data_IF_995534046024
#
_entry.id   IF_995534046024
#
_cell.length_a   1.000
_cell.length_b   1.000
_cell.length_c   1.000
_cell.angle_alpha   90.00
_cell.angle_beta   90.00
_cell.angle_gamma   90.00
#
_symmetry.space_group_name_H-M   'P 1'
#
loop_
_entity.id
_entity.type
_entity.pdbx_description
1 polymer ?
#
# COMPACT_ATOMS: atom_id res chain seq x y z
N UNK A 1 -65.08 -62.52 33.60
CA UNK A 1 -66.43 -62.44 32.75
C UNK A 1 -66.55 -60.81 32.33
N UNK A 2 -66.60 -61.15 31.28
CA UNK A 2 -66.91 -59.57 29.94
C UNK A 2 -65.24 -58.40 30.16
N UNK A 3 -65.06 -58.87 29.04
CA UNK A 3 -65.52 -58.12 27.53
C UNK A 3 -66.81 -57.17 27.15
N UNK A 4 -65.88 -55.96 26.55
CA UNK A 4 -66.63 -55.60 25.44
C UNK A 4 -65.88 -53.94 25.00
N UNK A 5 -65.17 -54.29 24.01
CA UNK A 5 -65.50 -53.31 22.70
C UNK A 5 -64.89 -51.86 23.22
N UNK A 6 -63.74 -51.55 22.36
CA UNK A 6 -63.19 -50.62 21.19
C UNK A 6 -63.95 -48.81 21.02
N UNK A 7 -63.26 -48.32 20.77
CA UNK A 7 -62.84 -47.46 19.34
C UNK A 7 -62.00 -46.78 19.63
N UNK A 8 -60.64 -46.68 18.43
CA UNK A 8 -59.65 -45.99 18.16
C UNK A 8 -60.08 -44.58 18.27
N UNK A 9 -58.69 -43.83 18.97
CA UNK A 9 -58.35 -42.66 18.53
C UNK A 9 -56.43 -42.06 18.91
N UNK A 10 -55.64 -42.01 17.98
CA UNK A 10 -54.40 -41.07 17.86
C UNK A 10 -53.55 -41.44 18.78
N UNK A 11 -52.38 -41.23 18.46
CA UNK A 11 -51.15 -40.06 18.78
C UNK A 11 -50.56 -40.37 20.05
N UNK A 12 -49.82 -41.25 20.03
CA UNK A 12 -48.26 -41.36 21.64
C UNK A 12 -47.59 -40.51 20.98
N UNK A 13 -47.39 -38.93 22.05
CA UNK A 13 -46.19 -38.19 21.97
C UNK A 13 -45.37 -38.79 22.97
N UNK A 14 -44.30 -39.09 22.34
CA UNK A 14 -42.80 -39.17 23.21
C UNK A 14 -41.63 -38.38 22.64
N UNK A 15 -41.64 -37.33 23.13
CA UNK A 15 -40.71 -35.97 23.21
C UNK A 15 -39.44 -37.25 23.50
N UNK A 16 -38.81 -37.30 21.99
CA UNK A 16 -37.41 -37.17 22.14
C UNK A 16 -36.42 -35.80 21.46
N UNK A 17 -35.86 -35.49 22.70
CA UNK A 17 -34.80 -34.31 22.62
C UNK A 17 -33.42 -35.28 21.71
N UNK A 18 -33.54 -35.11 20.25
CA UNK A 18 -32.16 -35.19 20.02
C UNK A 18 -31.36 -33.90 19.44
N UNK A 19 -30.40 -34.49 20.40
CA UNK A 19 -29.29 -33.50 20.29
C UNK A 19 -28.42 -34.58 19.05
N UNK A 20 -28.52 -33.20 18.02
CA UNK A 20 -27.59 -33.36 16.26
C UNK A 20 -26.39 -32.22 16.75
N UNK A 21 -25.27 -32.48 17.15
CA UNK A 21 -24.18 -31.88 16.78
C UNK A 21 -23.25 -32.63 15.69
N UNK A 22 -23.94 -31.71 14.70
CA UNK A 22 -23.01 -31.96 12.57
C UNK A 22 -22.24 -31.29 12.83
N UNK A 23 -20.95 -30.89 13.65
CA UNK A 23 -20.02 -30.35 12.69
C UNK A 23 -19.41 -30.40 11.67
N UNK A 24 -20.15 -29.68 10.57
CA UNK A 24 -18.78 -29.73 9.66
C UNK A 24 -17.64 -29.08 9.89
N UNK A 25 -16.93 -30.49 8.81
CA UNK A 25 -15.29 -29.83 9.25
C UNK A 25 -15.24 -29.04 7.95
N UNK A 26 -14.55 -27.66 8.28
CA UNK A 26 -14.24 -26.80 7.82
C UNK A 26 -13.17 -26.96 6.73
N UNK A 27 -13.41 -27.19 5.43
CA UNK A 27 -12.12 -27.65 4.88
C UNK A 27 -11.10 -26.31 4.72
N UNK A 28 -9.86 -26.49 5.22
CA UNK A 28 -9.18 -25.64 5.06
C UNK A 28 -8.50 -25.09 4.05
N UNK A 29 -8.88 -25.93 2.88
CA UNK A 29 -8.66 -25.28 1.24
C UNK A 29 -9.28 -24.09 0.47
N UNK A 30 -10.73 -23.81 1.11
CA UNK A 30 -11.44 -22.76 1.00
C UNK A 30 -10.49 -21.26 0.66
N UNK A 31 -9.45 -21.74 0.09
CA UNK A 31 -8.60 -19.88 -0.57
C UNK A 31 -9.59 -19.55 -1.89
N UNK A 32 -10.55 -19.67 -2.02
CA UNK A 32 -10.90 -18.54 -2.99
C UNK A 32 -9.99 -17.63 -2.71
N UNK A 33 -9.11 -16.90 -3.48
CA UNK A 33 -8.79 -16.02 -4.09
C UNK A 33 -10.15 -15.84 -4.55
N UNK A 34 -10.78 -14.51 -4.18
CA UNK A 34 -12.18 -14.19 -5.58
C UNK A 34 -11.16 -13.42 -6.61
N UNK A 35 -12.27 -13.90 -7.50
CA UNK A 35 -11.11 -13.44 -9.02
C UNK A 35 -11.56 -12.04 -9.38
N UNK A 36 -11.51 -10.85 -8.12
CA UNK A 36 -12.10 -9.81 -8.27
C UNK A 36 -11.33 -8.92 -9.49
N UNK A 37 -12.06 -8.17 -9.85
CA UNK A 37 -11.19 -7.30 -10.92
C UNK A 37 -10.66 -6.07 -10.08
N UNK A 38 -9.79 -5.81 -10.78
CA UNK A 38 -8.89 -4.84 -10.31
C UNK A 38 -9.85 -2.86 -10.59
N UNK A 39 -10.08 -2.52 -9.22
CA UNK A 39 -10.63 -1.08 -9.74
C UNK A 39 -9.66 -0.17 -9.20
N UNK A 40 -9.75 0.60 -10.29
CA UNK A 40 -9.27 2.49 -10.64
C UNK A 40 -10.34 3.03 -9.78
N UNK A 41 -10.08 3.37 -8.86
CA UNK A 41 -10.58 4.89 -8.37
C UNK A 41 -10.96 6.18 -9.78
N UNK A 42 -11.88 6.41 -9.82
CA UNK A 42 -12.06 7.52 -10.22
C UNK A 42 -11.08 8.72 -9.92
N UNK A 43 -10.30 9.47 -11.10
CA UNK A 43 -9.39 11.03 -10.79
C UNK A 43 -10.38 12.17 -10.32
N UNK A 44 -9.40 12.43 -9.81
CA UNK A 44 -10.45 13.97 -9.43
C UNK A 44 -10.49 15.19 -10.23
N UNK A 45 -11.48 15.75 -9.91
CA UNK A 45 -12.26 17.37 -10.55
C UNK A 45 -11.82 18.36 -9.44
N UNK A 46 -11.33 19.31 -10.47
CA UNK A 46 -11.86 20.75 -9.16
C UNK A 46 -13.06 20.80 -8.35
N UNK A 47 -12.82 21.24 -7.07
CA UNK A 47 -13.99 21.07 -6.11
C UNK A 47 -14.06 19.81 -5.41
N UNK A 48 -13.80 18.05 -5.88
CA UNK A 48 -13.50 17.42 -5.02
C UNK A 48 -13.23 17.73 -3.85
N UNK A 49 -13.50 16.87 -2.53
CA UNK A 49 -12.99 16.71 -1.09
C UNK A 49 -11.98 15.60 -1.38
N UNK A 50 -11.03 16.05 -0.57
CA UNK A 50 -9.99 15.53 0.09
C UNK A 50 -10.09 15.25 1.18
N UNK A 51 -9.91 14.10 1.95
CA UNK A 51 -9.58 13.79 3.32
C UNK A 51 -7.95 14.03 3.74
N UNK A 52 -8.01 14.21 5.01
CA UNK A 52 -6.60 14.12 5.18
C UNK A 52 -6.76 13.87 7.32
N UNK A 53 -6.16 12.15 6.88
CA UNK A 53 -5.43 12.12 7.93
C UNK A 53 -4.47 11.78 8.89
N UNK A 54 -4.31 10.94 9.73
CA UNK A 54 -2.68 10.41 10.08
C UNK A 54 -2.75 9.62 11.46
N UNK A 55 -2.88 8.28 10.75
CA UNK A 55 -2.62 6.59 10.95
C UNK A 55 -1.17 6.53 11.18
N UNK A 56 -0.19 7.07 11.57
CA UNK A 56 1.16 6.78 11.40
C UNK A 56 1.53 7.36 13.18
N UNK A 57 2.81 8.05 12.90
CA UNK A 57 3.45 8.85 13.86
C UNK A 57 2.84 9.87 13.90
N UNK A 58 2.78 10.71 15.57
CA UNK A 58 2.10 11.90 15.66
C UNK A 58 2.90 12.61 14.86
N UNK A 59 2.53 14.36 14.42
CA UNK A 59 3.08 15.91 14.00
C UNK A 59 3.86 16.07 15.02
N UNK A 60 4.95 16.68 14.63
CA UNK A 60 5.96 17.86 16.06
C UNK A 60 5.45 19.08 15.23
N UNK A 61 5.11 19.36 14.01
CA UNK A 61 5.55 20.32 13.65
C UNK A 61 4.17 21.18 14.47
N UNK A 62 4.26 22.71 14.06
CA UNK A 62 3.14 23.35 14.72
C UNK A 62 1.87 23.09 13.95
N UNK A 63 0.50 23.29 14.19
CA UNK A 63 -0.80 23.54 13.23
C UNK A 63 -0.73 24.49 12.89
N UNK A 64 -0.13 25.77 12.56
CA UNK A 64 0.12 26.93 11.69
C UNK A 64 0.80 26.46 10.35
N UNK A 65 2.06 25.14 10.53
CA UNK A 65 2.87 25.00 9.69
C UNK A 65 2.35 24.08 8.88
N UNK A 66 1.43 23.15 9.17
CA UNK A 66 0.89 22.12 8.84
C UNK A 66 -0.28 22.76 7.88
N UNK A 67 -0.97 23.63 8.37
CA UNK A 67 -2.18 24.45 7.90
C UNK A 67 -1.41 24.89 6.26
N UNK A 68 -0.58 25.26 6.57
CA UNK A 68 0.31 26.05 5.30
C UNK A 68 0.57 24.71 4.60
N UNK A 69 0.89 23.92 4.78
CA UNK A 69 1.27 22.71 3.43
C UNK A 69 0.01 22.14 3.09
N UNK A 70 -1.30 22.05 3.90
CA UNK A 70 -2.79 21.91 2.96
C UNK A 70 -3.02 23.04 2.87
N UNK A 71 -2.92 24.35 2.59
CA UNK A 71 -2.99 25.24 1.84
C UNK A 71 -2.24 24.89 0.21
N UNK A 72 -1.53 24.15 -0.03
CA UNK A 72 -0.46 23.66 -1.31
C UNK A 72 -2.09 22.71 -1.99
N UNK A 73 -2.60 21.76 -1.11
CA UNK A 73 -3.77 21.20 -1.78
C UNK A 73 -4.68 21.86 -2.23
N UNK A 74 -5.14 22.76 -1.08
CA UNK A 74 -6.35 23.65 -1.52
C UNK A 74 -6.17 24.75 -2.70
N UNK A 75 -5.05 24.97 -2.64
CA UNK A 75 -4.61 26.03 -3.90
C UNK A 75 -4.65 25.39 -5.33
N UNK A 76 -4.62 23.99 -5.52
CA UNK A 76 -5.14 22.82 -6.35
C UNK A 76 -6.48 22.70 -6.89
N UNK A 77 -7.28 23.62 -5.89
CA UNK A 77 -8.92 24.07 -6.16
C UNK A 77 -9.67 22.79 -5.70
N UNK A 78 -9.48 21.70 -4.71
CA UNK A 78 -9.83 20.70 -3.72
C UNK A 78 -10.05 21.34 -2.31
N UNK A 79 -11.21 20.55 -2.24
CA UNK A 79 -11.73 20.81 -0.71
C UNK A 79 -10.55 20.22 0.16
N UNK A 80 -10.86 20.55 1.72
CA UNK A 80 -10.44 19.01 2.40
C UNK A 80 -11.14 18.99 3.53
N UNK A 81 -11.16 17.58 4.63
CA UNK A 81 -12.18 17.45 5.27
C UNK A 81 -10.45 16.56 6.39
N UNK A 82 -10.35 17.44 7.52
CA UNK A 82 -9.17 16.91 8.23
C UNK A 82 -9.98 15.83 8.90
N UNK A 83 -9.09 14.48 9.41
CA UNK A 83 -9.50 13.98 10.80
C UNK A 83 -9.61 14.65 11.72
N UNK A 84 -10.58 14.08 12.73
CA UNK A 84 -10.89 14.35 13.89
C UNK A 84 -9.20 14.61 15.23
N UNK A 85 -8.41 13.40 14.67
CA UNK A 85 -7.10 12.99 15.44
C UNK A 85 -5.94 13.80 14.86
N UNK A 86 -5.99 14.10 13.83
CA UNK A 86 -5.12 14.79 12.72
C UNK A 86 -3.35 15.49 13.03
N UNK A 87 -4.04 16.02 14.41
CA UNK A 87 -3.38 16.81 14.95
C UNK A 87 -3.18 16.23 16.64
N UNK A 88 -3.89 15.37 17.22
CA UNK A 88 -3.12 15.04 18.30
C UNK A 88 -1.85 14.45 18.78
N UNK A 89 -2.09 14.55 20.06
CA UNK A 89 -0.31 13.98 20.94
C UNK A 89 -0.61 13.96 21.75
N UNK A 90 -1.63 12.60 22.38
CA UNK A 90 -2.04 12.31 23.11
C UNK A 90 -1.22 10.08 23.57
N UNK A 91 -1.31 9.92 22.20
CA UNK A 91 -1.14 8.92 21.95
C UNK A 91 0.27 8.23 22.17
N UNK A 92 1.48 8.98 22.53
CA UNK A 92 2.84 9.15 22.96
C UNK A 92 3.49 9.08 21.43
N UNK A 93 3.56 7.95 21.20
CA UNK A 93 4.58 7.76 19.62
C UNK A 93 3.49 8.03 18.49
N UNK A 94 2.30 8.00 18.54
CA UNK A 94 1.09 8.09 17.71
C UNK A 94 -0.27 9.39 18.14
N UNK A 95 -0.46 10.07 17.33
CA UNK A 95 -1.40 10.85 17.44
C UNK A 95 -2.47 10.81 18.31
N UNK A 96 -3.39 9.54 18.24
CA UNK A 96 -4.24 9.13 19.60
C UNK A 96 -4.06 7.57 19.35
N UNK A 97 -5.05 7.14 20.17
CA UNK A 97 -5.39 5.55 19.76
C UNK A 97 -5.09 4.80 18.84
N UNK A 98 -4.98 3.41 18.85
CA UNK A 98 -4.88 2.81 17.12
C UNK A 98 -6.52 2.40 17.04
N UNK A 99 -7.48 2.54 17.59
CA UNK A 99 -9.12 3.12 17.65
C UNK A 99 -9.34 4.41 16.89
N UNK A 100 -8.93 5.66 17.27
CA UNK A 100 -9.38 6.68 17.22
C UNK A 100 -8.43 6.85 15.75
N UNK A 101 -7.45 6.57 15.30
CA UNK A 101 -6.88 6.69 14.14
C UNK A 101 -7.62 6.05 13.22
N UNK A 102 -7.59 4.72 13.25
CA UNK A 102 -8.36 3.95 12.50
C UNK A 102 -9.56 4.88 12.05
N UNK A 103 -10.75 5.44 12.77
CA UNK A 103 -11.72 5.92 13.25
C UNK A 103 -11.41 7.24 12.31
N UNK A 104 -10.58 7.82 12.13
CA UNK A 104 -10.28 8.83 11.59
C UNK A 104 -10.11 8.61 9.95
N UNK A 105 -9.56 7.24 9.70
CA UNK A 105 -9.58 6.74 7.98
C UNK A 105 -11.36 6.46 7.75
N UNK A 106 -11.61 5.63 8.77
CA UNK A 106 -12.92 4.83 8.38
C UNK A 106 -13.99 6.03 8.07
N UNK A 107 -14.15 7.27 8.76
CA UNK A 107 -15.14 8.14 8.13
C UNK A 107 -14.77 8.52 7.14
N UNK A 108 -13.64 8.85 6.21
CA UNK A 108 -13.18 9.36 4.97
C UNK A 108 -13.65 8.18 3.95
N UNK A 109 -13.48 6.98 4.50
CA UNK A 109 -13.73 5.73 3.50
C UNK A 109 -15.15 5.62 3.78
N UNK A 110 -16.44 6.25 4.49
CA UNK A 110 -17.55 5.90 4.57
C UNK A 110 -18.38 7.07 4.22
N UNK A 111 -17.36 8.44 3.95
CA UNK A 111 -18.24 9.89 3.47
C UNK A 111 -18.28 9.46 1.91
N UNK A 112 -18.95 9.52 1.39
CA UNK A 112 -19.56 9.85 0.11
C UNK A 112 -19.00 11.09 -0.68
N UNK A 113 -18.88 11.85 -0.24
CA UNK A 113 -18.69 13.41 -0.38
C UNK A 113 -17.00 13.57 -0.72
N UNK A 114 -16.07 12.52 -0.02
CA UNK A 114 -14.43 11.96 -0.01
C UNK A 114 -14.14 11.57 -1.45
N UNK A 115 -13.50 11.69 -2.15
CA UNK A 115 -12.73 11.34 -3.46
C UNK A 115 -11.48 10.58 -3.21
N UNK A 116 -10.84 11.42 -2.48
CA UNK A 116 -9.28 10.59 -2.18
C UNK A 116 -8.73 10.87 -0.43
N UNK A 117 -8.40 10.37 -0.14
CA UNK A 117 -7.01 10.35 1.72
C UNK A 117 -6.40 10.44 1.38
N UNK A 118 -5.35 11.18 1.67
CA UNK A 118 -4.01 11.71 1.37
C UNK A 118 -3.41 11.63 3.39
N UNK A 119 -2.70 10.95 3.33
CA UNK A 119 -2.10 10.97 4.82
C UNK A 119 -0.98 11.82 4.88
N UNK A 120 -1.22 12.18 5.88
CA UNK A 120 -0.53 13.43 6.28
C UNK A 120 1.15 13.24 6.00
N UNK A 121 1.64 12.70 6.89
CA UNK A 121 2.88 11.54 7.28
C UNK A 121 2.83 10.10 7.18
N UNK A 122 3.92 9.79 7.55
CA UNK A 122 4.25 8.03 7.61
C UNK A 122 4.79 8.40 8.33
N UNK A 123 5.98 6.93 9.07
CA UNK A 123 6.86 7.19 10.12
C UNK A 123 6.57 5.18 10.62
N UNK A 124 5.84 5.41 12.09
CA UNK A 124 5.36 3.92 12.13
C UNK A 124 4.14 3.76 13.01
N UNK A 125 3.07 3.15 12.72
CA UNK A 125 1.33 2.98 13.20
C UNK A 125 0.63 2.16 12.57
N UNK A 126 1.04 2.39 10.90
CA UNK A 126 -0.35 2.05 10.08
C UNK A 126 -0.45 0.28 10.30
N UNK A 127 0.33 -0.44 10.68
CA UNK A 127 -0.31 -2.04 10.44
C UNK A 127 -1.21 -1.62 11.54
N UNK A 128 -1.38 -1.13 12.71
CA UNK A 128 -2.03 -1.35 14.21
C UNK A 128 -3.24 -0.74 13.69
N UNK A 129 -3.44 -0.38 12.26
CA UNK A 129 -4.92 0.59 12.61
C UNK A 129 -5.69 -0.71 11.94
N UNK A 130 -5.28 -1.84 11.03
CA UNK A 130 -5.85 -2.55 10.05
C UNK A 130 -7.21 -2.96 10.44
N UNK A 131 -6.94 -3.44 11.61
CA UNK A 131 -8.10 -4.13 12.71
C UNK A 131 -9.35 -3.89 13.44
N UNK A 132 -9.03 -2.28 12.70
CA UNK A 132 -10.19 -1.32 12.74
C UNK A 132 -10.92 -0.96 11.43
N UNK A 133 -10.55 -1.36 10.29
CA UNK A 133 -10.54 -0.42 9.00
C UNK A 133 -11.70 -1.71 8.05
N UNK A 134 -12.80 -1.35 7.73
CA UNK A 134 -13.53 -1.75 6.81
C UNK A 134 -13.02 -1.27 5.75
N UNK A 135 -11.66 -1.77 5.62
CA UNK A 135 -11.34 -1.64 3.63
C UNK A 135 -12.06 -2.05 2.27
N UNK A 136 -12.72 -2.94 2.59
CA UNK A 136 -14.17 -3.56 1.68
C UNK A 136 -14.93 -2.34 0.95
N UNK A 137 -15.35 -1.28 1.62
CA UNK A 137 -16.20 -0.25 1.53
C UNK A 137 -15.62 0.76 0.27
N UNK A 138 -13.81 0.44 -0.35
CA UNK A 138 -13.62 0.95 -1.20
C UNK A 138 -13.87 -0.01 -2.50
N UNK A 139 -14.29 -1.49 -2.38
CA UNK A 139 -15.02 -1.71 -3.60
C UNK A 139 -16.35 -1.28 -4.19
N UNK A 140 -16.73 -0.94 -3.23
CA UNK A 140 -18.61 -0.41 -3.18
C UNK A 140 -18.07 0.86 -3.94
N UNK A 141 -17.08 1.86 -3.15
CA UNK A 141 -17.21 3.82 -3.27
C UNK A 141 -15.82 3.68 -3.20
N UNK A 142 -15.44 3.67 -4.92
CA UNK A 142 -13.88 3.67 -4.89
C UNK A 142 -13.52 4.99 -4.63
N UNK A 143 -11.79 5.41 -3.52
CA UNK A 143 -11.24 6.69 -3.29
C UNK A 143 -9.81 6.24 -3.63
N UNK A 144 -9.20 7.03 -4.26
CA UNK A 144 -7.82 7.26 -4.12
C UNK A 144 -6.93 7.24 -2.55
N UNK A 145 -6.36 6.42 -1.72
CA UNK A 145 -5.35 6.37 -0.80
C UNK A 145 -4.08 6.93 -1.09
N UNK A 146 -3.48 7.77 -0.62
CA UNK A 146 -2.23 8.38 -0.67
C UNK A 146 -1.47 8.11 0.50
N UNK A 147 -0.25 7.90 0.22
CA UNK A 147 1.15 8.16 0.95
C UNK A 147 1.89 7.17 0.23
N UNK A 148 3.45 6.75 1.51
CA UNK A 148 4.49 6.14 0.86
C UNK A 148 4.92 5.67 2.55
N UNK A 149 6.43 5.11 2.53
CA UNK A 149 7.11 4.57 3.66
C UNK A 149 6.07 3.61 4.65
N UNK A 150 5.98 4.18 6.06
CA UNK A 150 4.66 3.25 6.26
C UNK A 150 3.50 2.62 5.88
N UNK A 151 3.16 3.17 5.51
CA UNK A 151 1.93 3.18 4.29
C UNK A 151 2.02 2.55 3.50
N UNK A 152 2.91 1.68 2.71
CA UNK A 152 3.59 0.27 2.36
C UNK A 152 2.25 -0.88 2.55
N UNK A 153 2.05 -0.68 4.14
CA UNK A 153 1.40 -1.43 4.92
C UNK A 153 -0.36 -1.22 4.75
N UNK A 154 -0.54 -0.45 4.08
CA UNK A 154 -2.31 0.31 3.33
C UNK A 154 -1.85 -0.34 1.54
N UNK A 155 -1.03 0.02 0.96
CA UNK A 155 -0.79 -0.11 -0.69
C UNK A 155 -0.80 -2.05 -0.80
N UNK A 156 -0.50 -2.80 -0.09
CA UNK A 156 -0.65 -4.19 0.56
C UNK A 156 -1.81 -4.72 0.81
N UNK A 157 -2.41 -4.09 1.71
CA UNK A 157 -4.13 -4.39 1.77
C UNK A 157 -4.93 -3.90 0.96
N UNK A 158 -5.13 -2.87 0.44
CA UNK A 158 -5.26 -2.34 -0.94
C UNK A 158 -5.04 -3.41 -2.43
N UNK A 159 -4.07 -4.14 -2.24
CA UNK A 159 -3.76 -4.90 -3.32
C UNK A 159 -4.40 -6.02 -2.69
N UNK A 160 -4.67 -6.59 -1.65
CA UNK A 160 -5.56 -7.68 -1.56
C UNK A 160 -6.79 -7.55 -2.09
N UNK A 161 -7.61 -6.81 -1.64
CA UNK A 161 -9.18 -6.08 -2.00
C UNK A 161 -9.06 -5.78 -3.69
N UNK A 162 -7.61 -6.21 -4.35
CA UNK A 162 -7.87 -5.50 -5.73
C UNK A 162 -8.02 -3.44 -6.15
N UNK A 163 -8.03 -2.87 -5.34
CA UNK A 163 -7.96 -1.46 -5.15
C UNK A 163 -6.50 -0.97 -5.40
N UNK A 164 -6.78 -0.20 -6.98
CA UNK A 164 -5.47 0.92 -6.75
C UNK A 164 -5.08 1.60 -5.60
N UNK A 165 -4.01 2.19 -5.37
CA UNK A 165 -3.51 3.38 -4.30
C UNK A 165 -2.43 4.02 -5.46
N UNK A 166 -1.91 5.62 -4.39
CA UNK A 166 -0.99 6.02 -4.95
C UNK A 166 0.43 6.08 -3.80
N UNK A 167 1.25 5.66 -4.37
CA UNK A 167 2.50 5.68 -3.61
C UNK A 167 3.06 6.92 -3.88
N UNK A 168 3.07 8.21 -2.98
CA UNK A 168 3.38 9.65 -3.31
C UNK A 168 3.93 9.97 -2.00
N UNK A 169 4.64 11.26 -1.87
CA UNK A 169 5.07 12.36 -1.05
C UNK A 169 3.57 12.81 -0.42
N UNK A 170 3.78 12.91 0.70
CA UNK A 170 2.26 13.11 1.73
C UNK A 170 2.97 15.18 1.88
N UNK A 171 2.07 15.44 2.83
CA UNK A 171 1.99 16.96 3.38
C UNK A 171 3.16 17.36 3.99
N UNK A 172 3.41 16.28 4.69
CA UNK A 172 4.70 17.28 5.66
C UNK A 172 5.69 17.17 5.07
N UNK A 173 5.74 16.47 3.86
CA UNK A 173 7.47 16.40 3.09
C UNK A 173 7.03 17.81 1.97
N UNK A 174 5.76 18.61 1.90
CA UNK A 174 5.74 19.77 0.94
C UNK A 174 7.12 20.92 0.98
N UNK A 175 7.48 21.27 0.32
CA UNK A 175 8.30 22.42 -0.07
C UNK A 175 7.09 23.60 -0.20
N UNK A 176 7.29 24.71 0.70
CA UNK A 176 6.73 25.99 0.62
C UNK A 176 6.88 27.14 0.04
N UNK A 177 6.75 27.88 -0.85
CA UNK A 177 7.49 29.21 -1.33
C UNK A 177 8.29 28.74 -2.40
N UNK A 178 8.11 27.72 -2.87
CA UNK A 178 8.90 26.80 -3.98
C UNK A 178 8.33 26.05 -5.20
N UNK A 179 8.93 25.73 -6.30
CA UNK A 179 7.99 24.73 -7.04
C UNK A 179 8.68 23.40 -6.42
N UNK A 180 7.53 22.57 -6.03
CA UNK A 180 7.31 21.03 -5.46
C UNK A 180 7.03 20.02 -6.51
N UNK A 181 8.15 19.46 -7.09
CA UNK A 181 7.50 18.46 -8.20
C UNK A 181 7.28 17.15 -7.84
N UNK A 182 7.34 16.79 -6.47
CA UNK A 182 7.02 16.03 -5.80
C UNK A 182 5.05 15.75 -5.83
N UNK A 183 4.90 17.40 -5.16
CA UNK A 183 3.53 17.69 -4.95
C UNK A 183 2.98 17.99 -6.29
N UNK A 184 3.59 18.52 -7.13
CA UNK A 184 3.00 18.41 -8.50
C UNK A 184 2.94 17.06 -9.41
N UNK A 185 3.77 16.39 -8.68
CA UNK A 185 3.49 15.11 -9.45
C UNK A 185 2.48 13.92 -8.74
N UNK A 186 2.16 14.69 -7.17
CA UNK A 186 0.98 14.04 -6.87
C UNK A 186 -0.60 14.38 -7.39
N UNK A 187 0.07 15.71 -7.18
CA UNK A 187 -2.05 16.84 -8.03
C UNK A 187 -1.78 15.87 -9.20
N UNK A 188 -1.41 15.73 -10.18
CA UNK A 188 -1.16 15.26 -11.38
C UNK A 188 -1.59 13.95 -11.81
N UNK A 189 -1.11 12.88 -10.57
CA UNK A 189 -1.86 11.54 -10.32
C UNK A 189 -3.16 11.47 -9.99
N UNK A 190 -3.54 12.80 -8.95
CA UNK A 190 -4.92 12.15 -8.70
C UNK A 190 -5.71 12.74 -9.89
N UNK A 191 -5.39 13.57 -10.80
CA UNK A 191 -5.87 14.32 -11.82
C UNK A 191 -6.34 13.27 -12.89
N UNK A 192 -5.28 12.57 -12.93
CA UNK A 192 -5.28 11.10 -14.63
C UNK A 192 -4.65 11.74 -14.90
N UNK A 193 -3.77 13.13 -15.48
CA UNK A 193 -2.63 13.59 -16.09
C UNK A 193 -1.20 12.62 -16.13
N UNK A 194 -0.85 12.20 -15.08
CA UNK A 194 0.16 11.61 -15.11
C UNK A 194 -0.02 10.00 -15.63
N UNK A 195 0.75 10.11 -16.87
CA UNK A 195 0.83 9.14 -18.00
C UNK A 195 1.88 8.16 -18.19
N UNK A 196 3.01 8.81 -18.19
CA UNK A 196 4.28 8.24 -18.25
C UNK A 196 5.61 8.71 -17.03
N UNK A 197 6.97 8.15 -17.07
CA UNK A 197 8.03 8.74 -16.86
C UNK A 197 8.87 8.36 -18.13
N UNK A 198 10.22 8.89 -18.24
CA UNK A 198 11.11 8.77 -19.09
C UNK A 198 11.87 9.47 -18.13
N UNK A 199 12.88 8.46 -17.47
CA UNK A 199 14.18 8.36 -16.80
C UNK A 199 15.50 8.62 -17.54
N UNK A 200 16.63 9.42 -17.24
CA UNK A 200 18.14 8.68 -17.28
C UNK A 200 18.15 7.62 -17.25
N UNK A 201 19.28 7.24 -18.17
CA UNK A 201 20.02 6.25 -18.01
C UNK A 201 20.79 6.30 -16.57
N UNK A 202 20.86 5.14 -15.92
CA UNK A 202 21.64 4.69 -15.06
C UNK A 202 22.62 3.80 -15.06
N UNK A 203 23.65 3.93 -14.88
CA UNK A 203 24.65 2.15 -15.09
C UNK A 203 24.45 1.00 -14.27
N UNK A 204 23.53 1.02 -13.34
CA UNK A 204 23.05 -0.10 -12.66
C UNK A 204 22.25 -1.36 -13.50
N UNK A 205 21.38 -0.29 -14.03
CA UNK A 205 20.04 -0.67 -15.43
C UNK A 205 20.34 -2.14 -15.47
N UNK A 206 19.32 -2.92 -15.44
CA UNK A 206 19.03 -3.95 -16.69
C UNK A 206 18.58 -3.93 -17.37
N UNK A 207 18.80 -3.92 -19.17
CA UNK A 207 18.06 -3.64 -20.21
C UNK A 207 17.10 -4.91 -20.27
N UNK A 208 15.78 -4.29 -20.97
CA UNK A 208 14.72 -5.36 -21.59
C UNK A 208 13.40 -4.44 -21.07
N UNK A 209 12.31 -5.44 -21.50
CA UNK A 209 11.21 -4.56 -21.58
C UNK A 209 10.11 -5.90 -20.54
N UNK A 210 9.13 -5.33 -19.75
CA UNK A 210 8.24 -5.84 -18.73
C UNK A 210 6.98 -5.50 -18.67
N UNK A 211 5.97 -5.97 -19.01
CA UNK A 211 4.63 -5.60 -18.29
C UNK A 211 4.12 -6.39 -16.81
N UNK A 212 3.36 -5.82 -16.35
CA UNK A 212 2.91 -6.30 -14.86
C UNK A 212 2.28 -5.36 -13.76
N UNK A 213 1.76 -6.25 -12.96
CA UNK A 213 0.89 -5.26 -12.44
C UNK A 213 2.12 -4.88 -10.78
N UNK A 214 2.30 -3.07 -10.96
CA UNK A 214 3.29 -2.64 -9.52
C UNK A 214 2.81 -3.06 -8.66
N UNK A 215 3.72 -3.18 -7.33
CA UNK A 215 3.50 -3.27 -6.15
C UNK A 215 4.86 -2.97 -5.52
N UNK A 216 4.77 -3.21 -4.36
CA UNK A 216 5.65 -2.86 -3.42
C UNK A 216 6.38 -1.93 -2.26
N UNK A 217 7.25 -1.19 -2.19
CA UNK A 217 7.21 -0.04 -1.67
C UNK A 217 8.51 -0.10 -0.63
N UNK A 218 7.86 0.30 0.93
CA UNK A 218 9.23 0.06 1.86
C UNK A 218 9.62 -1.50 1.81
N UNK A 219 11.14 -1.74 1.66
CA UNK A 219 11.94 -2.97 2.06
C UNK A 219 11.51 -3.53 3.25
N UNK A 220 11.83 -2.66 4.11
CA UNK A 220 12.05 -2.69 6.13
C UNK A 220 10.17 -3.14 5.96
N UNK A 221 9.36 -2.72 5.19
CA UNK A 221 7.88 -2.77 5.79
C UNK A 221 7.36 -4.43 4.74
N UNK A 222 7.84 -4.43 3.30
CA UNK A 222 8.09 -5.43 2.42
C UNK A 222 8.03 -6.77 2.98
N UNK A 223 9.07 -6.93 3.81
CA UNK A 223 9.62 -8.30 4.89
C UNK A 223 9.49 -8.32 6.16
N UNK A 224 8.86 -7.02 6.89
CA UNK A 224 7.87 -7.59 7.91
C UNK A 224 6.83 -7.96 8.05
N UNK A 225 6.15 -7.62 6.47
CA UNK A 225 4.80 -7.94 6.48
C UNK A 225 4.53 -9.72 6.05
N UNK A 226 5.90 -10.42 5.65
CA UNK A 226 6.43 -11.41 5.20
C UNK A 226 5.21 -12.88 5.86
N UNK A 227 4.48 -13.49 5.29
CA UNK A 227 4.18 -14.48 6.05
C UNK A 227 2.15 -13.96 6.60
N UNK A 228 2.02 -12.75 6.63
CA UNK A 228 0.86 -12.40 7.26
C UNK A 228 -0.18 -12.25 5.91
N UNK A 229 -1.42 -12.32 6.65
CA UNK A 229 -2.30 -12.37 5.58
C UNK A 229 -2.67 -11.22 4.31
N UNK A 230 -1.37 -10.34 4.44
CA UNK A 230 -1.39 -8.82 3.21
C UNK A 230 0.14 -8.86 3.03
N UNK A 231 0.55 -10.17 2.42
CA UNK A 231 1.60 -10.49 1.86
C UNK A 231 1.54 -9.92 0.96
N UNK A 232 2.97 -9.92 0.23
CA UNK A 232 3.01 -9.76 -1.52
C UNK A 232 3.15 -11.06 -1.88
N UNK A 233 1.68 -11.54 -2.36
CA UNK A 233 2.06 -12.55 -3.31
C UNK A 233 2.27 -11.75 -4.60
N UNK A 234 3.63 -12.57 -5.27
CA UNK A 234 3.95 -12.40 -6.37
C UNK A 234 4.02 -13.51 -7.42
N UNK A 235 3.76 -14.52 -7.15
CA UNK A 235 3.69 -15.56 -7.82
C UNK A 235 2.60 -15.93 -8.72
N UNK A 236 1.15 -15.42 -8.00
CA UNK A 236 0.12 -15.63 -9.02
C UNK A 236 0.09 -14.96 -10.31
N UNK A 237 0.63 -13.91 -10.60
CA UNK A 237 0.42 -12.99 -11.45
C UNK A 237 1.96 -12.50 -12.10
N UNK A 238 1.75 -11.80 -13.65
CA UNK A 238 3.21 -10.71 -13.69
C UNK A 238 3.16 -9.54 -12.55
N UNK A 239 3.96 -9.35 -11.99
CA UNK A 239 4.40 -8.33 -10.99
C UNK A 239 5.70 -7.18 -11.49
N UNK A 240 5.37 -5.99 -11.81
CA UNK A 240 6.91 -5.51 -11.34
C UNK A 240 6.97 -4.80 -9.44
N UNK A 241 8.18 -5.52 -9.37
CA UNK A 241 8.17 -4.56 -8.23
C UNK A 241 9.27 -3.28 -7.75
N UNK A 242 8.10 -2.52 -6.45
CA UNK A 242 9.05 -1.02 -6.63
C UNK A 242 9.85 -1.61 -5.24
N UNK A 243 11.26 -1.46 -4.90
CA UNK A 243 11.64 -1.50 -3.64
C UNK A 243 12.51 0.37 -3.20
N UNK A 244 12.23 0.49 -2.33
CA UNK A 244 12.58 2.07 -1.47
C UNK A 244 12.94 1.56 -0.16
N UNK A 245 13.93 2.37 0.51
CA UNK A 245 13.83 2.03 1.97
C UNK A 245 14.99 3.62 2.31
N UNK A 246 14.91 3.45 3.83
CA UNK A 246 15.45 4.91 4.17
C UNK A 246 16.25 4.38 5.80
N UNK A 247 17.37 4.92 6.01
CA UNK A 247 17.88 5.00 7.21
C UNK A 247 18.15 3.74 8.12
N UNK A 248 17.84 2.39 6.48
CA UNK A 248 19.08 1.42 7.00
C UNK A 248 20.42 1.29 7.33
N UNK A 249 21.15 -0.10 7.62
CA UNK A 249 22.72 -0.80 7.37
C UNK A 249 22.30 -1.47 6.31
N UNK A 250 23.55 -1.06 5.22
CA UNK A 250 24.00 -2.45 4.32
C UNK A 250 23.36 -3.23 4.39
N UNK A 251 23.78 -4.20 5.39
CA UNK A 251 23.56 -5.29 6.26
C UNK A 251 22.09 -5.65 6.31
N UNK A 252 21.37 -4.76 6.87
CA UNK A 252 19.79 -4.91 7.00
C UNK A 252 19.25 -4.74 5.72
N UNK A 253 19.78 -4.01 4.83
CA UNK A 253 19.21 -4.30 3.31
C UNK A 253 19.82 -5.95 2.42
N UNK A 254 20.93 -6.18 3.13
CA UNK A 254 21.20 -7.78 2.46
C UNK A 254 19.99 -8.85 3.04
N UNK A 255 20.21 -8.43 4.31
CA UNK A 255 19.40 -9.38 4.72
C UNK A 255 18.05 -9.42 4.65
N UNK A 256 17.41 -8.39 3.91
CA UNK A 256 15.69 -8.16 3.65
C UNK A 256 16.19 -8.81 1.84
N UNK A 257 17.00 -8.22 1.44
CA UNK A 257 16.66 -9.04 -0.08
C UNK A 257 16.86 -10.28 0.29
N UNK A 258 18.13 -10.99 1.01
CA UNK A 258 18.10 -12.81 1.12
C UNK A 258 16.42 -13.06 1.77
N UNK A 259 15.96 -12.63 2.40
CA UNK A 259 14.25 -13.00 2.59
C UNK A 259 13.59 -13.04 1.05
N UNK A 260 13.77 -11.82 0.25
CA UNK A 260 12.69 -11.85 -0.98
C UNK A 260 13.29 -12.77 -1.67
N UNK A 261 14.84 -12.94 -2.05
CA UNK A 261 15.34 -14.48 -2.60
C UNK A 261 14.42 -15.98 -2.17
N UNK A 262 15.16 -16.24 -0.83
CA UNK A 262 14.91 -17.15 -0.35
C UNK A 262 13.36 -18.02 -0.18
N UNK A 263 12.40 -16.80 0.09
CA UNK A 263 11.08 -16.90 -0.78
C UNK A 263 10.64 -16.94 -1.97
N UNK A 264 11.42 -16.75 -2.28
CA UNK A 264 11.16 -16.93 -4.39
C UNK A 264 10.35 -15.88 -4.56
N UNK A 265 9.93 -14.83 -3.96
CA UNK A 265 9.79 -13.63 -4.76
C UNK A 265 10.44 -13.25 -5.55
N UNK A 266 11.91 -12.18 -5.65
CA UNK A 266 12.70 -12.19 -6.21
C UNK A 266 12.83 -12.98 -7.96
N UNK A 267 12.64 -14.47 -7.90
CA UNK A 267 12.38 -15.36 -8.87
C UNK A 267 11.17 -14.73 -9.75
N UNK A 268 10.14 -14.68 -8.96
CA UNK A 268 8.49 -14.11 -9.46
C UNK A 268 8.36 -13.12 -10.11
N UNK A 269 9.20 -11.99 -9.62
CA UNK A 269 9.16 -11.11 -10.21
C UNK A 269 9.39 -10.83 -12.01
N UNK A 270 8.27 -9.65 -12.92
CA UNK A 270 8.91 -9.75 -14.32
C UNK A 270 9.96 -8.38 -14.21
N UNK A 271 10.15 -7.66 -13.63
CA UNK A 271 10.89 -6.30 -13.60
C UNK A 271 10.84 -5.63 -12.12
N UNK A 272 12.20 -4.90 -11.87
CA UNK A 272 12.23 -4.19 -10.72
C UNK A 272 12.80 -2.71 -10.87
N UNK A 273 12.21 -1.98 -9.92
CA UNK A 273 11.77 -0.73 -10.02
C UNK A 273 12.80 -0.07 -8.79
N UNK A 274 14.06 -0.44 -8.29
CA UNK A 274 14.22 0.23 -6.94
C UNK A 274 14.29 2.23 -7.12
N UNK A 275 13.79 1.94 -6.13
CA UNK A 275 14.03 3.87 -5.76
C UNK A 275 14.63 4.34 -5.16
N UNK A 276 14.69 5.44 -4.64
CA UNK A 276 15.87 5.95 -3.86
C UNK A 276 16.13 4.92 -2.03
N UNK A 277 17.12 4.71 -2.19
CA UNK A 277 17.96 4.29 -1.06
C UNK A 277 18.38 5.32 0.12
N UNK A 278 17.68 5.68 1.11
CA UNK A 278 18.23 6.88 1.62
C UNK A 278 18.72 6.81 2.83
N UNK A 279 19.97 7.81 3.17
CA UNK A 279 20.58 6.88 4.63
C UNK A 279 21.16 5.81 4.90
N UNK A 280 21.47 5.49 3.65
CA UNK A 280 22.13 3.85 3.81
C UNK A 280 23.39 3.80 4.59
N UNK A 281 23.78 3.04 5.85
CA UNK A 281 25.09 3.08 6.48
C UNK A 281 25.86 2.07 5.78
N UNK A 282 27.03 2.50 5.31
CA UNK A 282 27.87 1.92 4.58
C UNK A 282 28.52 1.24 5.79
N UNK A 283 29.52 -0.16 5.42
CA UNK A 283 30.62 -0.73 6.60
C UNK A 283 31.22 -1.32 5.60
N UNK A 284 32.58 -0.75 5.99
CA UNK A 284 33.74 -0.91 5.04
C UNK A 284 34.47 -2.57 4.48
N UNK A 285 33.85 -3.23 5.84
CA UNK A 285 33.63 -5.34 5.17
C UNK A 285 32.69 -5.46 4.57
N UNK A 286 31.58 -4.60 3.68
CA UNK A 286 30.76 -5.48 3.04
C UNK A 286 31.78 -5.17 1.30
N UNK A 287 32.41 -3.95 1.62
CA UNK A 287 33.80 -3.79 -0.27
C UNK A 287 33.45 -3.60 -0.96
N UNK A 288 31.44 -3.13 -1.19
CA UNK A 288 30.89 -2.89 -2.62
C UNK A 288 30.11 -1.77 -1.95
N UNK A 289 29.55 -0.84 -2.78
CA UNK A 289 28.42 -0.06 -2.87
C UNK A 289 27.27 -0.51 -2.50
N UNK A 290 26.26 0.05 -2.29
CA UNK A 290 24.57 -0.54 -2.30
C UNK A 290 24.28 -0.79 -3.60
N UNK A 291 24.62 0.30 -4.77
CA UNK A 291 24.28 -0.47 -6.01
C UNK A 291 24.85 -1.76 -6.44
N UNK A 292 25.86 -1.99 -6.07
CA UNK A 292 26.85 -3.20 -6.68
C UNK A 292 25.98 -4.22 -6.32
N UNK A 293 25.62 -4.14 -4.41
CA UNK A 293 25.02 -5.26 -4.07
C UNK A 293 23.70 -5.66 -4.12
N UNK A 294 23.21 -4.33 -4.53
CA UNK A 294 21.22 -5.18 -4.96
C UNK A 294 21.59 -5.10 -6.56
N UNK A 295 22.85 -5.19 -7.24
CA UNK A 295 22.91 -5.64 -8.75
C UNK A 295 23.28 -7.68 -9.01
N UNK A 296 23.93 -7.39 -7.68
CA UNK A 296 24.16 -8.94 -7.46
C UNK A 296 22.59 -9.86 -6.78
N UNK A 297 21.61 -9.59 -6.61
CA UNK A 297 20.23 -10.06 -6.66
C UNK A 297 19.37 -9.80 -7.71
N UNK A 298 20.05 -9.39 -8.76
CA UNK A 298 18.96 -9.30 -9.81
C UNK A 298 20.08 -9.53 -11.11
N UNK A 299 21.19 -9.32 -11.58
CA UNK A 299 21.97 -9.45 -12.69
C UNK A 299 21.50 -11.07 -13.16
N UNK A 300 21.09 -11.90 -12.50
CA UNK A 300 20.89 -13.52 -13.10
C UNK A 300 19.25 -13.34 -13.23
N UNK A 301 18.44 -12.44 -12.98
CA UNK A 301 17.02 -12.66 -13.11
C UNK A 301 16.37 -12.82 -14.97
N UNK A 302 17.42 -12.27 -15.93
CA UNK A 302 16.91 -11.72 -17.03
C UNK A 302 15.71 -11.17 -17.21
N UNK A 303 15.55 -10.07 -16.17
CA UNK A 303 14.57 -9.23 -16.59
C UNK A 303 14.27 -7.52 -16.19
N UNK A 304 14.21 -6.62 -16.79
CA UNK A 304 14.32 -5.39 -16.82
C UNK A 304 14.60 -4.54 -15.01
N UNK A 305 15.75 -3.97 -14.97
CA UNK A 305 15.48 -2.94 -13.78
C UNK A 305 16.15 -1.71 -14.24
N UNK A 306 15.21 -1.23 -13.17
CA UNK A 306 15.88 0.34 -13.44
C UNK A 306 16.20 0.88 -11.84
N UNK A 307 17.21 1.56 -11.76
CA UNK A 307 17.69 2.08 -10.43
C UNK A 307 17.65 3.49 -10.58
N UNK A 308 17.83 3.55 -9.28
CA UNK A 308 17.83 5.46 -8.81
C UNK A 308 16.22 5.81 -9.52
N UNK A 309 15.40 5.30 -9.14
CA UNK A 309 13.88 5.94 -9.69
C UNK A 309 13.57 7.00 -8.56
N UNK A 310 13.15 8.12 -9.09
CA UNK A 310 13.05 9.23 -7.79
C UNK A 310 11.44 8.58 -6.84
N UNK A 311 11.63 8.01 -6.20
CA UNK A 311 10.47 7.51 -5.36
C UNK A 311 10.84 7.32 -3.92
N UNK A 312 10.51 7.80 -2.82
CA UNK A 312 11.17 7.32 -0.92
C UNK A 312 11.29 8.22 -0.86
N UNK A 313 12.59 8.13 0.18
CA UNK A 313 12.69 9.20 0.94
C UNK A 313 13.59 10.22 0.37
N UNK A 314 13.72 10.42 -0.46
CA UNK A 314 14.59 11.86 -1.32
C UNK A 314 13.80 12.50 -1.74
N UNK A 315 14.33 13.93 -2.44
CA UNK A 315 13.34 15.00 -3.11
C UNK A 315 14.14 14.36 -4.68
N UNK A 316 13.01 14.43 -5.55
CA UNK A 316 11.78 14.81 -5.51
C UNK A 316 11.31 13.06 -5.03
N UNK A 317 10.05 13.06 -4.67
CA UNK A 317 9.46 11.72 -4.44
C UNK A 317 8.42 11.91 -5.75
N UNK A 318 8.61 10.94 -6.96
CA UNK A 318 7.70 10.62 -7.70
C UNK A 318 6.60 10.19 -7.29
N UNK A 319 5.43 9.96 -8.29
CA UNK A 319 4.09 9.47 -7.34
C UNK A 319 3.98 8.23 -8.44
N UNK A 320 3.01 6.97 -7.94
CA UNK A 320 2.92 5.84 -8.67
C UNK A 320 2.17 4.79 -8.19
N UNK A 321 1.07 4.92 -9.47
CA UNK A 321 0.04 3.74 -9.35
C UNK A 321 0.18 2.32 -8.10
N UNK A 322 0.37 2.16 -7.56
CA UNK A 322 -0.02 0.47 -6.63
C UNK A 322 -0.67 0.13 -7.11
N UNK A 323 -0.70 -1.39 -7.53
CA UNK A 323 -2.03 -2.37 -7.89
C UNK A 323 -2.33 -2.22 -9.50
N UNK A 324 -1.54 -1.04 -10.38
CA UNK A 324 -1.95 -0.35 -11.57
C UNK A 324 -0.97 -1.73 -12.50
N UNK A 325 -1.99 -1.78 -13.47
CA UNK A 325 -0.46 -2.83 -14.60
C UNK A 325 -0.05 -0.97 -15.43
N UNK A 326 1.41 -1.74 -15.06
CA UNK A 326 2.26 -0.86 -15.95
C UNK A 326 3.03 -1.99 -16.78
N UNK A 327 4.19 -0.77 -18.04
CA UNK A 327 4.84 -1.31 -18.52
C UNK A 327 6.54 -0.66 -18.12
N UNK A 328 7.62 -1.23 -18.10
CA UNK A 328 8.63 -0.95 -18.51
C UNK A 328 9.85 -0.97 -19.52
N UNK A 329 10.21 -0.01 -19.84
CA UNK A 329 11.37 -0.31 -21.03
C UNK A 329 12.71 0.27 -20.65
N UNK A 330 13.66 -0.29 -20.62
CA UNK A 330 14.95 0.04 -20.32
C UNK A 330 15.84 -0.44 -21.39
N UNK A 331 16.67 0.76 -22.08
CA UNK A 331 17.90 0.72 -22.97
C UNK A 331 18.76 1.23 -22.17
N UNK A 332 20.16 1.12 -23.40
CA UNK A 332 21.41 1.82 -22.91
C UNK A 332 21.57 3.43 -22.75
N UNK A 333 20.64 3.92 -23.10
CA UNK A 333 20.19 5.48 -22.88
C UNK A 333 18.96 6.07 -22.13
N UNK A 334 17.73 5.33 -21.67
CA UNK A 334 16.58 6.02 -21.07
C UNK A 334 16.16 4.37 -20.69
N UNK A 335 15.41 4.86 -19.38
CA UNK A 335 14.01 3.86 -18.89
C UNK A 335 12.81 4.59 -19.30
N UNK A 336 11.84 3.75 -19.23
CA UNK A 336 10.45 4.52 -19.64
C UNK A 336 9.52 3.15 -18.72
N UNK A 337 8.91 4.14 -17.97
CA UNK A 337 7.97 3.80 -17.06
C UNK A 337 6.65 4.46 -18.03
N UNK A 338 5.48 3.26 -17.96
CA UNK A 338 3.88 3.72 -18.66
C UNK A 338 2.71 3.31 -17.92
N UNK A 339 1.79 3.87 -17.75
CA UNK A 339 0.81 3.75 -16.89
C UNK A 339 -0.44 3.07 -17.70
#
# INVERSE_FOLDING_TARGET
MNIKKILYGCSLLLAIFFTACSSNPTDPNSNHNLDLPVICPPYLKIGDTIGIVNISSKISDSPDRCDSLLEVIRSWGFHLKLGKHLYDKAGGWFPASDEERASDLQEMLDNKNVRAVIFFRGGYGAVRTLDFLNLMQLRKDPKWLVGYSDLTTIHNALRKIKVQSIHATMPINFKLNTIDESAISLREALMGRLKEYNISYDSFNQEGSAEGTLVGGNLSLLTTLNGTDIDLDLTSAPTILLIEDVGESIYAIDRMMQLLKRSGKLKAVKGIIFGTMTNISSQSSWNKSLNEMLKEYTENLEIPVIFNFPSGHSYPNMSLYMGRKIRIDVTYTSSKITF
#
